data_IF_992886740215
#
_entry.id   IF_992886740215
#
_cell.length_a   1.000
_cell.length_b   1.000
_cell.length_c   1.000
_cell.angle_alpha   90.00
_cell.angle_beta   90.00
_cell.angle_gamma   90.00
#
_symmetry.space_group_name_H-M   'P 1'
#
loop_
_entity.id
_entity.type
_entity.pdbx_description
1 polymer ?
#
# COMPACT_ATOMS: atom_id res chain seq x y z
N UNK A 1 38.63 -50.09 18.48
CA UNK A 1 38.42 -48.78 18.39
C UNK A 1 36.40 -48.23 17.66
N UNK A 2 35.51 -47.62 18.62
CA UNK A 2 34.67 -47.36 18.17
C UNK A 2 34.11 -46.24 17.90
N UNK A 3 33.64 -45.71 16.09
CA UNK A 3 33.91 -44.42 15.74
C UNK A 3 32.45 -44.02 16.37
N UNK A 4 32.39 -42.87 16.99
CA UNK A 4 30.80 -42.18 17.26
C UNK A 4 30.61 -41.76 16.00
N UNK A 5 28.98 -42.22 15.79
CA UNK A 5 28.38 -42.30 15.71
C UNK A 5 27.78 -39.85 15.49
N UNK A 6 28.35 -39.52 13.91
CA UNK A 6 27.76 -38.07 14.10
C UNK A 6 26.13 -38.12 13.86
N UNK A 7 25.88 -37.19 14.84
CA UNK A 7 24.52 -37.00 15.19
C UNK A 7 23.92 -36.00 13.87
N UNK A 8 23.56 -36.41 12.88
CA UNK A 8 22.44 -35.96 11.82
C UNK A 8 21.16 -35.64 12.20
N UNK A 9 21.08 -34.71 12.57
CA UNK A 9 20.01 -34.19 13.49
C UNK A 9 19.78 -32.11 12.85
N UNK A 10 19.03 -31.65 12.38
CA UNK A 10 18.87 -29.99 12.25
C UNK A 10 19.45 -29.38 10.93
N UNK A 11 19.23 -29.66 9.61
CA UNK A 11 19.83 -29.00 8.64
C UNK A 11 18.26 -29.07 8.18
N UNK A 12 16.62 -28.52 8.40
CA UNK A 12 15.43 -28.28 8.13
C UNK A 12 14.78 -26.98 8.53
N UNK A 13 15.45 -26.28 8.92
CA UNK A 13 14.85 -24.98 9.13
C UNK A 13 15.12 -23.69 8.33
N UNK A 14 15.82 -23.39 7.53
CA UNK A 14 15.79 -22.24 6.38
C UNK A 14 14.94 -22.86 5.39
N UNK A 15 13.50 -22.81 5.29
CA UNK A 15 13.14 -22.16 3.99
C UNK A 15 13.13 -20.73 4.15
N UNK A 16 13.83 -20.60 3.46
CA UNK A 16 13.55 -19.29 2.92
C UNK A 16 12.42 -19.01 2.35
N UNK A 17 11.36 -17.83 3.39
CA UNK A 17 10.65 -17.16 2.75
C UNK A 17 10.74 -16.04 1.54
N UNK A 18 10.59 -16.48 0.42
CA UNK A 18 10.87 -15.46 -0.51
C UNK A 18 9.97 -14.48 0.47
N UNK A 19 11.13 -13.38 0.16
CA UNK A 19 10.64 -11.99 0.59
C UNK A 19 9.84 -11.11 -0.61
N UNK A 20 8.46 -10.37 -0.27
CA UNK A 20 7.99 -9.26 -0.41
C UNK A 20 9.28 -7.82 -0.50
N UNK A 21 9.87 -7.72 -2.03
CA UNK A 21 11.10 -7.27 -1.54
C UNK A 21 12.14 -7.94 -1.58
N UNK A 22 12.87 -8.79 -2.30
CA UNK A 22 14.11 -9.55 -2.22
C UNK A 22 14.86 -8.82 -0.89
N UNK A 23 15.07 -9.34 0.18
CA UNK A 23 15.71 -8.43 1.11
C UNK A 23 15.15 -7.73 1.79
N UNK A 24 14.27 -6.61 1.39
CA UNK A 24 13.32 -6.37 2.28
C UNK A 24 12.82 -6.45 3.89
N UNK A 25 12.56 -5.36 4.23
CA UNK A 25 11.81 -5.01 5.83
C UNK A 25 10.53 -5.49 5.91
N UNK A 26 9.86 -6.01 6.48
CA UNK A 26 8.31 -5.83 6.53
C UNK A 26 8.02 -4.86 7.59
N UNK A 27 6.99 -4.91 6.69
CA UNK A 27 6.45 -3.29 7.52
C UNK A 27 4.41 -3.61 7.70
N UNK A 28 4.05 -2.90 8.76
CA UNK A 28 2.95 -3.73 8.94
C UNK A 28 1.76 -3.00 7.73
N UNK A 29 1.28 -3.88 7.18
CA UNK A 29 0.92 -3.23 6.23
C UNK A 29 -0.88 -2.04 6.57
N UNK A 30 -1.21 -2.47 7.82
CA UNK A 30 -2.01 -1.66 8.55
C UNK A 30 -1.87 -0.10 8.80
N UNK A 31 -0.38 -0.29 8.87
CA UNK A 31 -0.24 1.36 8.95
C UNK A 31 0.18 2.05 7.71
N UNK A 32 0.18 1.04 6.63
CA UNK A 32 0.04 1.81 5.23
C UNK A 32 -1.12 1.34 4.43
N UNK A 33 -2.52 1.48 4.48
CA UNK A 33 -3.56 1.16 4.48
C UNK A 33 -3.97 1.99 3.28
N UNK A 34 -3.36 2.42 3.05
CA UNK A 34 -3.25 3.43 1.62
C UNK A 34 -2.74 2.43 0.45
N UNK A 35 -1.87 1.45 0.77
CA UNK A 35 -1.15 0.36 0.19
C UNK A 35 -1.76 -0.57 -0.27
N UNK A 36 -2.08 -1.10 -1.53
CA UNK A 36 -3.49 -2.17 -1.88
C UNK A 36 -2.63 -3.37 -2.89
N UNK A 37 -3.13 -4.49 -2.88
CA UNK A 37 -2.76 -5.27 -3.73
C UNK A 37 -3.56 -5.83 -4.48
N UNK A 38 -3.71 -5.86 -5.92
CA UNK A 38 -4.48 -6.09 -6.79
C UNK A 38 -4.12 -7.12 -7.32
N UNK A 39 -5.35 -8.09 -7.69
CA UNK A 39 -5.41 -9.71 -7.73
C UNK A 39 -6.13 -10.17 -9.07
N UNK A 40 -5.71 -11.37 -8.95
CA UNK A 40 -6.80 -12.43 -10.60
C UNK A 40 -7.44 -13.11 -9.54
N UNK A 41 -8.53 -13.20 -9.47
CA UNK A 41 -9.55 -14.45 -9.01
C UNK A 41 -9.08 -15.42 -9.15
N UNK A 42 -8.89 -15.74 -10.71
CA UNK A 42 -8.49 -17.02 -11.37
C UNK A 42 -7.18 -17.58 -11.05
N UNK A 43 -6.61 -16.49 -10.81
CA UNK A 43 -5.00 -16.89 -10.60
C UNK A 43 -4.17 -16.10 -9.89
N UNK A 44 -4.26 -16.76 -9.00
CA UNK A 44 -3.03 -16.52 -7.49
C UNK A 44 -1.55 -15.55 -7.67
N UNK A 45 -1.40 -16.17 -8.54
CA UNK A 45 0.11 -15.73 -9.03
C UNK A 45 0.14 -14.37 -10.01
N UNK A 46 -1.09 -13.56 -10.68
CA UNK A 46 -0.44 -12.84 -11.00
C UNK A 46 -1.70 -11.79 -10.15
N UNK A 47 -0.69 -11.08 -9.57
CA UNK A 47 -0.99 -9.58 -8.47
C UNK A 47 0.44 -8.70 -9.30
N UNK A 48 -0.12 -7.38 -8.81
CA UNK A 48 0.32 -6.19 -8.45
C UNK A 48 -0.03 -5.22 -7.14
N UNK A 49 0.74 -4.34 -7.04
CA UNK A 49 0.88 -3.52 -6.02
C UNK A 49 0.05 -1.87 -6.63
N UNK A 50 -0.61 -1.31 -5.91
CA UNK A 50 -1.12 -0.37 -6.01
C UNK A 50 -1.67 0.56 -5.11
N UNK A 51 -1.52 2.16 -5.08
CA UNK A 51 -2.24 2.77 -3.94
C UNK A 51 -3.26 3.47 -3.74
N UNK A 52 -3.81 3.56 -2.62
CA UNK A 52 -5.19 4.41 -2.74
C UNK A 52 -5.03 5.59 -3.02
N UNK A 53 -6.09 6.09 -3.70
CA UNK A 53 -5.81 7.80 -4.28
C UNK A 53 -7.68 8.44 -4.30
N UNK A 54 -7.83 9.15 -4.00
CA UNK A 54 -9.61 9.76 -4.30
C UNK A 54 -10.39 8.53 -3.54
N UNK A 55 -9.87 7.96 -2.49
CA UNK A 55 -11.26 7.68 -1.83
C UNK A 55 -11.81 5.82 -2.21
N UNK A 56 -11.45 5.93 -3.56
CA UNK A 56 -12.13 4.48 -4.31
C UNK A 56 -10.90 4.42 -5.61
N UNK A 57 -10.13 5.11 -6.12
CA UNK A 57 -9.51 4.78 -7.11
C UNK A 57 -8.51 4.16 -6.50
N UNK A 58 -6.94 3.42 -7.03
CA UNK A 58 -6.07 2.98 -7.16
C UNK A 58 -4.69 3.51 -8.32
N UNK A 59 -4.17 3.86 -8.04
CA UNK A 59 -2.77 4.36 -8.48
C UNK A 59 -1.97 3.04 -8.84
N UNK A 60 -1.42 2.33 -10.38
CA UNK A 60 -0.52 1.22 -10.45
C UNK A 60 -0.06 1.17 -11.66
N UNK A 61 0.89 0.10 -12.02
CA UNK A 61 1.33 0.22 -13.47
C UNK A 61 0.55 0.17 -14.37
N UNK A 62 0.87 0.38 -15.69
CA UNK A 62 0.14 0.28 -16.75
C UNK A 62 -0.02 -0.85 -16.99
N UNK A 63 0.81 -1.50 -16.87
CA UNK A 63 0.96 -3.39 -17.73
C UNK A 63 -0.06 -4.12 -16.55
N UNK A 64 0.19 -3.76 -15.44
CA UNK A 64 -0.68 -4.16 -14.57
C UNK A 64 -2.22 -4.27 -14.94
N UNK A 65 -2.83 -3.18 -15.21
CA UNK A 65 -4.13 -3.11 -16.22
C UNK A 65 -4.14 -4.01 -17.33
N UNK A 66 -2.92 -3.55 -18.31
CA UNK A 66 -3.32 -3.95 -19.53
C UNK A 66 -2.76 -5.43 -19.87
N UNK A 67 -2.02 -5.95 -19.27
CA UNK A 67 -1.76 -7.38 -19.46
C UNK A 67 -2.80 -8.13 -18.96
N UNK A 68 -4.46 -7.87 -18.30
CA UNK A 68 -4.99 -8.35 -17.87
C UNK A 68 -5.36 -9.18 -17.26
N UNK A 69 -6.22 -9.45 -16.47
CA UNK A 69 -7.04 -10.05 -15.69
C UNK A 69 -6.76 -10.08 -13.76
N UNK A 70 -6.72 -8.57 -13.53
CA UNK A 70 -6.57 -8.20 -12.49
C UNK A 70 -8.09 -7.85 -12.12
N UNK A 71 -8.51 -8.15 -11.01
CA UNK A 71 -10.42 -8.14 -11.14
C UNK A 71 -10.53 -7.67 -9.69
N UNK A 72 -9.22 -7.78 -8.37
CA UNK A 72 -9.91 -7.57 -7.23
C UNK A 72 -8.97 -6.53 -6.36
N UNK A 73 -9.25 -5.55 -5.83
CA UNK A 73 -8.45 -4.93 -4.93
C UNK A 73 -8.52 -5.39 -3.38
N UNK A 74 -7.16 -5.65 -2.84
CA UNK A 74 -7.34 -6.03 -1.36
C UNK A 74 -7.22 -5.14 -0.85
N UNK A 75 -7.63 -4.53 0.00
CA UNK A 75 -7.16 -3.71 1.49
C UNK A 75 -6.43 -4.16 2.66
N UNK A 76 -6.34 -3.65 3.68
CA UNK A 76 -5.44 -4.08 4.96
C UNK A 76 -6.91 -4.46 5.69
N UNK A 77 -7.80 -4.06 5.38
CA UNK A 77 -8.92 -3.56 6.33
C UNK A 77 -9.87 -4.33 6.00
N UNK A 78 -10.40 -4.65 5.13
CA UNK A 78 -11.29 -5.37 4.34
C UNK A 78 -11.53 -6.27 3.53
N UNK A 79 -12.73 -6.38 3.07
CA UNK A 79 -12.69 -7.68 2.09
C UNK A 79 -12.14 -7.24 0.57
N UNK A 80 -11.95 -8.42 0.04
CA UNK A 80 -11.61 -8.57 -1.64
C UNK A 80 -12.80 -7.65 -2.21
N UNK A 81 -12.18 -6.45 -2.80
CA UNK A 81 -13.45 -5.54 -3.78
C UNK A 81 -13.18 -5.93 -5.17
N UNK A 82 -14.21 -6.04 -5.99
CA UNK A 82 -13.97 -5.90 -7.09
C UNK A 82 -13.86 -5.17 -7.17
N UNK A 83 -12.64 -5.16 -8.75
CA UNK A 83 -12.87 -3.85 -9.54
C UNK A 83 -13.69 -3.66 -10.60
N UNK A 84 -14.60 -2.06 -10.55
CA UNK A 84 -15.65 -2.20 -10.91
C UNK A 84 -14.99 -1.20 -12.54
N UNK A 85 -14.02 -0.42 -12.51
CA UNK A 85 -13.36 -0.29 -13.89
C UNK A 85 -12.14 0.24 -13.87
N UNK A 86 -11.25 0.12 -14.80
CA UNK A 86 -9.73 -0.15 -15.03
C UNK A 86 -9.38 1.21 -16.17
N UNK A 87 -8.29 2.11 -16.08
CA UNK A 87 -8.35 3.36 -17.22
C UNK A 87 -6.18 3.11 -17.29
N UNK A 88 -6.47 2.93 -18.85
CA UNK A 88 -4.53 2.68 -18.86
C UNK A 88 -4.38 4.12 -19.60
N UNK A 89 -3.05 4.86 -19.51
CA UNK A 89 -2.55 6.05 -19.52
C UNK A 89 -2.68 6.01 -20.99
N UNK A 90 -3.27 7.27 -21.73
CA UNK A 90 -3.31 6.93 -23.18
C UNK A 90 -1.85 7.16 -23.97
N UNK A 91 -0.87 7.55 -23.39
CA UNK A 91 0.58 7.20 -24.03
C UNK A 91 1.43 6.14 -22.88
N UNK A 92 0.55 5.18 -22.58
CA UNK A 92 1.20 3.52 -22.33
C UNK A 92 1.91 2.95 -23.44
N UNK A 93 1.77 2.93 -24.48
CA UNK A 93 2.77 2.73 -25.77
C UNK A 93 3.23 3.77 -26.37
N UNK A 94 4.29 4.34 -26.92
CA UNK A 94 4.79 5.20 -27.63
C UNK A 94 4.49 4.73 -29.46
N UNK A 95 5.17 5.71 -30.12
CA UNK A 95 5.03 5.52 -31.45
C UNK A 95 4.93 4.28 -31.80
N UNK A 96 6.03 3.34 -31.20
CA UNK A 96 6.80 2.10 -31.40
C UNK A 96 6.16 1.24 -31.04
N UNK A 97 5.05 1.04 -30.13
CA UNK A 97 4.53 0.03 -29.57
C UNK A 97 5.22 -0.37 -28.28
N UNK A 98 6.21 0.90 -27.33
CA UNK A 98 6.62 0.03 -26.78
C UNK A 98 6.01 0.73 -25.14
N UNK A 99 6.25 0.27 -24.41
CA UNK A 99 5.71 0.50 -22.97
C UNK A 99 6.27 1.94 -22.49
N UNK A 100 5.40 2.90 -22.75
CA UNK A 100 6.29 4.75 -22.65
C UNK A 100 5.40 4.61 -21.18
N UNK A 101 4.83 5.45 -20.87
CA UNK A 101 4.42 6.14 -19.35
C UNK A 101 3.19 4.37 -18.74
N UNK A 102 4.16 4.29 -17.94
CA UNK A 102 3.20 2.71 -17.45
C UNK A 102 2.52 3.12 -16.30
N UNK A 103 1.32 3.60 -16.47
CA UNK A 103 0.80 3.98 -15.36
C UNK A 103 -0.85 3.31 -15.51
N UNK A 104 -1.43 3.20 -14.71
CA UNK A 104 -3.04 2.72 -15.08
C UNK A 104 -3.85 3.46 -13.29
N UNK A 105 -5.15 3.56 -13.56
CA UNK A 105 -6.07 3.71 -12.62
C UNK A 105 -6.79 2.49 -12.49
N UNK A 106 -7.11 2.12 -11.35
CA UNK A 106 -8.37 1.36 -11.53
C UNK A 106 -9.30 1.76 -10.15
N UNK A 107 -10.65 1.51 -10.46
CA UNK A 107 -11.21 2.14 -9.30
C UNK A 107 -12.31 0.98 -8.86
N UNK A 108 -13.24 1.03 -7.47
CA UNK A 108 -14.25 -0.12 -6.62
C UNK A 108 -15.11 1.41 -6.70
N UNK A 109 -16.73 0.12 -6.42
CA UNK A 109 -17.78 1.41 -6.51
C UNK A 109 -17.94 1.83 -4.95
N UNK A 110 -17.74 0.80 -4.06
CA UNK A 110 -17.85 1.92 -2.97
C UNK A 110 -16.46 2.98 -2.25
N UNK A 111 -16.55 3.43 -1.49
CA UNK A 111 -15.42 4.09 -0.86
C UNK A 111 -14.74 3.22 0.12
N UNK A 112 -13.17 3.49 0.30
CA UNK A 112 -12.32 2.52 0.70
C UNK A 112 -12.03 3.33 2.26
N UNK A 113 -11.78 2.48 3.27
CA UNK A 113 -11.43 3.40 4.61
C UNK A 113 -10.10 3.03 4.74
N UNK A 114 -9.22 4.10 4.62
CA UNK A 114 -7.95 4.59 5.12
C UNK A 114 -7.28 5.64 5.66
N UNK A 115 -6.43 5.50 6.74
CA UNK A 115 -5.59 6.88 7.25
C UNK A 115 -4.15 7.27 6.75
N UNK A 116 -3.79 5.84 6.15
CA UNK A 116 -2.06 6.34 5.45
C UNK A 116 -2.74 6.87 3.95
N UNK A 117 -1.77 8.18 3.94
CA UNK A 117 -2.07 8.80 2.51
C UNK A 117 -0.47 9.32 2.06
N UNK A 118 -0.51 9.03 1.23
CA UNK A 118 0.73 9.46 0.23
C UNK A 118 0.68 10.43 -1.24
N UNK A 119 0.84 11.27 -0.80
CA UNK A 119 0.59 12.70 -1.94
C UNK A 119 1.10 12.64 -2.96
N UNK A 120 0.56 13.21 -4.06
CA UNK A 120 1.35 12.72 -5.47
C UNK A 120 2.30 14.09 -5.83
N UNK A 121 3.28 13.96 -5.72
CA UNK A 121 4.72 15.13 -6.43
C UNK A 121 5.11 15.45 -7.99
N UNK A 122 4.36 16.08 -8.13
CA UNK A 122 5.20 16.46 -9.95
C UNK A 122 5.90 17.19 -9.90
N UNK A 123 6.62 17.89 -8.70
CA UNK A 123 8.22 18.24 -9.16
C UNK A 123 9.40 17.27 -9.28
N UNK A 124 10.41 18.12 -9.73
CA UNK A 124 11.99 17.54 -9.93
C UNK A 124 11.95 16.02 -8.83
N UNK A 125 12.86 15.43 -9.28
CA UNK A 125 13.97 14.72 -7.99
C UNK A 125 15.01 14.92 -8.39
N UNK A 126 16.01 14.95 -7.25
CA UNK A 126 17.57 15.36 -7.24
C UNK A 126 18.44 13.42 -7.40
N UNK A 127 19.34 13.73 -7.99
CA UNK A 127 20.10 12.73 -7.69
C UNK A 127 20.74 12.45 -5.98
N UNK A 128 20.52 11.22 -5.89
CA UNK A 128 20.83 10.73 -4.69
C UNK A 128 19.71 10.98 -3.34
N UNK A 129 18.85 11.49 -3.46
CA UNK A 129 17.47 11.70 -3.11
C UNK A 129 16.84 10.21 -2.52
N UNK A 130 16.86 10.01 -1.30
CA UNK A 130 16.59 9.26 -0.40
C UNK A 130 14.94 8.69 -0.70
N UNK A 131 14.52 7.24 -1.37
CA UNK A 131 13.40 7.11 -1.89
C UNK A 131 13.11 5.65 -1.14
N UNK A 132 11.66 5.37 -0.82
CA UNK A 132 11.36 4.01 -0.67
C UNK A 132 10.38 3.58 -1.61
N UNK A 133 10.53 2.58 -1.35
CA UNK A 133 9.43 1.41 -2.61
C UNK A 133 8.78 0.37 -1.44
N UNK A 134 7.32 0.21 -1.31
CA UNK A 134 6.64 -1.06 -0.82
C UNK A 134 5.82 -1.56 -1.63
N UNK A 135 5.91 -3.05 -1.52
CA UNK A 135 4.89 -4.00 -2.64
C UNK A 135 4.85 -5.66 -2.12
N UNK A 136 3.95 -5.79 -2.74
CA UNK A 136 4.03 -7.62 -2.44
C UNK A 136 4.84 -8.60 -3.03
N UNK A 137 5.05 -7.75 -3.99
CA UNK A 137 6.23 -8.52 -5.00
C UNK A 137 6.96 -9.63 -4.07
N UNK A 138 6.64 -11.32 -4.35
CA UNK A 138 7.53 -12.67 -3.68
C UNK A 138 6.97 -13.21 -2.48
N UNK A 139 5.91 -12.11 -1.80
CA UNK A 139 5.15 -12.36 -0.45
C UNK A 139 3.58 -11.40 -0.67
N UNK A 140 2.65 -12.20 -1.17
CA UNK A 140 1.56 -11.93 -1.71
C UNK A 140 0.70 -11.20 -0.44
N UNK A 141 1.06 -12.19 0.85
CA UNK A 141 0.83 -11.69 2.26
C UNK A 141 1.06 -10.55 2.74
N UNK A 142 2.09 -9.94 2.94
CA UNK A 142 2.74 -9.38 3.03
C UNK A 142 3.36 -7.78 2.02
N UNK A 143 3.13 -6.82 3.38
CA UNK A 143 3.93 -5.49 2.48
C UNK A 143 5.29 -5.20 3.15
N UNK A 144 5.98 -5.00 2.25
CA UNK A 144 7.39 -5.15 2.54
C UNK A 144 8.11 -3.94 1.97
N UNK A 145 9.42 -3.58 2.79
CA UNK A 145 10.05 -2.09 2.19
C UNK A 145 11.41 -2.31 1.33
N UNK A 146 11.80 -1.79 0.56
CA UNK A 146 13.23 -1.44 -0.03
C UNK A 146 13.45 -0.26 0.07
N UNK A 147 14.62 0.49 0.37
CA UNK A 147 15.21 1.43 0.75
C UNK A 147 16.24 2.06 -0.58
N UNK A 148 16.08 2.77 -1.17
CA UNK A 148 17.25 3.15 -3.08
C UNK A 148 17.24 4.72 -2.28
N UNK A 149 17.87 5.16 -3.46
CA UNK A 149 18.25 6.63 -3.57
C UNK A 149 18.19 6.85 -5.48
N UNK A 150 17.32 8.06 -5.82
CA UNK A 150 17.07 8.27 -7.12
C UNK A 150 18.02 8.78 -7.73
N UNK A 151 18.39 8.32 -9.01
CA UNK A 151 19.71 8.26 -9.71
C UNK A 151 19.44 9.25 -10.71
N UNK A 152 18.74 8.97 -11.66
CA UNK A 152 18.33 9.91 -12.91
C UNK A 152 17.02 10.00 -13.60
N UNK A 153 16.73 11.13 -14.55
CA UNK A 153 15.84 10.70 -15.72
C UNK A 153 16.75 10.18 -16.86
N UNK A 154 15.63 9.21 -17.66
CA UNK A 154 16.32 9.01 -18.98
C UNK A 154 16.55 9.98 -19.88
N UNK A 155 17.49 9.92 -20.28
CA UNK A 155 17.82 11.53 -21.56
C UNK A 155 17.02 11.63 -22.25
N UNK A 156 16.24 11.19 -22.90
CA UNK A 156 15.49 11.39 -24.18
C UNK A 156 13.92 11.42 -23.45
N UNK A 157 13.78 10.35 -22.56
CA UNK A 157 12.39 10.07 -21.95
C UNK A 157 11.95 10.39 -20.77
N UNK A 158 11.82 11.94 -20.40
CA UNK A 158 11.63 12.50 -18.90
C UNK A 158 10.93 11.67 -18.16
N UNK A 159 9.71 10.90 -18.88
CA UNK A 159 8.81 10.50 -18.04
C UNK A 159 9.30 9.11 -17.20
N UNK A 160 10.51 8.60 -17.97
CA UNK A 160 11.31 7.31 -17.33
C UNK A 160 12.28 7.81 -16.31
N UNK A 161 12.45 6.96 -15.27
CA UNK A 161 13.56 7.45 -13.93
C UNK A 161 13.95 5.66 -13.58
N UNK A 162 15.08 5.99 -12.71
CA UNK A 162 16.19 5.25 -12.08
C UNK A 162 16.51 5.40 -11.51
N UNK A 163 16.99 4.29 -10.37
CA UNK A 163 16.43 3.99 -8.42
C UNK A 163 17.50 3.45 -8.36
N UNK A 164 18.75 3.49 -7.38
CA UNK A 164 19.58 2.91 -6.81
C UNK A 164 19.69 1.92 -5.68
N UNK A 165 20.28 1.15 -5.61
CA UNK A 165 19.70 0.14 -4.59
C UNK A 165 20.98 0.37 -3.48
N UNK A 166 20.10 0.50 -2.40
CA UNK A 166 21.01 0.82 -1.10
C UNK A 166 21.82 -0.32 -0.47
N UNK A 167 20.97 -1.26 -0.56
CA UNK A 167 21.36 -2.48 -0.24
C UNK A 167 21.01 -3.75 -0.97
N UNK A 168 21.20 -5.07 -0.56
CA UNK A 168 20.77 -6.18 -1.19
C UNK A 168 19.28 -6.00 -1.51
N UNK A 169 18.67 -5.33 -0.67
CA UNK A 169 17.17 -5.19 -0.61
C UNK A 169 17.05 -4.69 -2.27
N UNK A 170 15.98 -5.43 -2.57
CA UNK A 170 15.26 -5.20 -4.23
C UNK A 170 13.70 -5.44 -4.58
N UNK A 171 13.31 -4.82 -5.44
CA UNK A 171 12.05 -5.11 -5.86
C UNK A 171 11.87 -5.82 -6.23
N UNK A 172 11.10 -6.98 -6.91
CA UNK A 172 10.44 -8.47 -7.64
C UNK A 172 9.21 -8.57 -8.35
N UNK A 173 8.97 -9.54 -9.01
CA UNK A 173 7.72 -9.71 -9.66
C UNK A 173 6.47 -9.72 -8.48
N UNK A 174 5.57 -8.83 -8.64
CA UNK A 174 4.38 -8.67 -7.70
C UNK A 174 4.29 -7.19 -7.33
N UNK A 175 5.85 -6.41 -7.16
CA UNK A 175 6.17 -4.91 -6.58
C UNK A 175 5.33 -4.27 -8.10
N UNK A 176 5.49 -4.47 -9.01
CA UNK A 176 4.32 -3.82 -10.08
C UNK A 176 3.72 -2.45 -9.97
N UNK A 177 3.44 -1.47 -10.09
CA UNK A 177 2.84 -0.43 -9.34
C UNK A 177 3.05 0.33 -7.94
N UNK A 178 4.26 -0.45 -7.29
CA UNK A 178 4.17 -0.18 -6.26
C UNK A 178 4.59 1.91 -6.12
N UNK A 179 4.39 2.26 -5.40
CA UNK A 179 4.38 3.92 -4.94
C UNK A 179 5.96 4.21 -5.12
N UNK A 180 6.92 5.06 -5.45
CA UNK A 180 8.32 5.48 -5.04
C UNK A 180 7.74 6.95 -4.52
N UNK A 181 8.52 6.36 -2.70
CA UNK A 181 7.77 7.34 -1.81
C UNK A 181 9.20 8.55 -1.17
N UNK A 182 8.84 9.53 -1.89
CA UNK A 182 10.45 10.19 -0.87
C UNK A 182 9.07 10.59 0.45
N UNK A 183 10.37 11.50 1.63
CA UNK A 183 9.95 12.30 2.90
C UNK A 183 10.01 13.46 2.33
N UNK A 184 8.99 14.44 2.12
CA UNK A 184 9.31 15.91 1.54
C UNK A 184 8.41 16.37 3.30
N UNK A 185 8.67 17.80 3.64
CA UNK A 185 8.37 18.22 4.67
C UNK A 185 7.02 17.43 6.20
N UNK A 186 7.85 16.26 6.31
CA UNK A 186 7.09 14.84 6.89
C UNK A 186 6.12 14.36 6.22
N UNK A 187 5.84 14.98 5.44
CA UNK A 187 4.82 13.74 4.50
C UNK A 187 5.34 12.85 3.46
N UNK A 188 5.03 11.56 3.29
CA UNK A 188 5.45 10.83 1.83
C UNK A 188 4.48 10.58 0.82
N UNK A 189 5.28 11.17 0.01
CA UNK A 189 4.91 11.57 -1.37
C UNK A 189 5.34 10.79 -2.31
N UNK A 190 4.24 10.40 -3.64
CA UNK A 190 4.90 9.66 -4.45
C UNK A 190 4.69 10.48 -5.68
N UNK A 191 6.26 10.44 -6.58
CA UNK A 191 6.99 10.89 -7.45
C UNK A 191 6.69 10.16 -8.47
N UNK A 192 6.70 9.06 -8.58
CA UNK A 192 7.15 7.69 -9.48
C UNK A 192 6.16 6.67 -9.22
N UNK A 193 5.66 5.74 -10.58
CA UNK A 193 5.13 4.21 -10.14
C UNK A 193 5.90 3.60 -10.76
N UNK A 194 6.32 2.63 -9.97
CA UNK A 194 7.36 1.11 -10.13
C UNK A 194 6.64 0.46 -11.65
N UNK A 195 7.52 -0.02 -12.07
CA UNK A 195 7.23 -0.34 -13.54
C UNK A 195 7.61 -1.80 -13.71
N UNK A 196 9.40 -1.76 -12.88
CA UNK A 196 10.42 -2.79 -12.95
C UNK A 196 11.51 -2.66 -12.34
N UNK A 197 12.53 -3.63 -12.47
CA UNK A 197 13.72 -3.76 -12.40
C UNK A 197 14.57 -4.76 -13.41
N UNK A 198 15.40 -4.61 -13.66
CA UNK A 198 16.59 -6.07 -14.76
C UNK A 198 17.93 -5.49 -13.70
N UNK A 199 18.38 -7.10 -14.08
CA UNK A 199 19.73 -7.32 -13.81
C UNK A 199 20.97 -7.72 -14.71
N UNK A 200 21.42 -6.16 -15.21
CA UNK A 200 22.65 -6.76 -16.10
C UNK A 200 23.73 -7.06 -15.55
N UNK A 201 24.87 -8.05 -16.48
CA UNK A 201 25.77 -8.57 -16.08
C UNK A 201 26.80 -8.00 -16.70
N UNK A 202 27.65 -7.21 -16.42
CA UNK A 202 28.94 -6.84 -16.90
C UNK A 202 30.39 -7.58 -16.54
N UNK A 203 31.12 -7.49 -16.75
CA UNK A 203 32.71 -7.62 -16.71
C UNK A 203 33.17 -7.02 -16.65
N UNK A 204 34.59 -6.88 -15.65
CA UNK A 204 35.31 -5.99 -15.34
C UNK A 204 36.33 -6.14 -16.50
N UNK A 205 37.27 -5.67 -16.70
CA UNK A 205 38.94 -5.82 -17.31
C UNK A 205 39.51 -6.88 -16.93
N UNK A 206 39.31 -6.92 -15.45
CA UNK A 206 40.16 -8.58 -14.88
C UNK A 206 39.21 -9.68 -15.09
N UNK A 207 38.44 -9.36 -15.91
CA UNK A 207 37.21 -10.82 -16.08
C UNK A 207 36.62 -11.08 -14.73
N UNK A 208 36.07 -10.17 -13.82
CA UNK A 208 35.05 -10.31 -12.83
C UNK A 208 34.16 -9.99 -13.32
N UNK A 209 32.78 -11.03 -13.24
CA UNK A 209 31.52 -10.55 -13.52
C UNK A 209 30.98 -9.69 -12.47
N UNK A 210 29.70 -8.53 -12.55
CA UNK A 210 29.69 -7.09 -12.04
C UNK A 210 28.44 -7.47 -12.30
N UNK A 211 27.27 -7.73 -11.57
CA UNK A 211 25.86 -7.45 -11.73
C UNK A 211 25.25 -6.10 -11.18
N UNK A 212 24.79 -5.49 -11.64
CA UNK A 212 24.41 -4.02 -11.78
C UNK A 212 22.52 -4.59 -11.89
N UNK A 213 22.14 -3.70 -10.49
CA UNK A 213 20.54 -4.03 -10.84
C UNK A 213 19.91 -2.48 -11.06
N UNK A 214 18.86 -2.44 -12.23
CA UNK A 214 18.70 -1.25 -12.47
C UNK A 214 17.25 -1.64 -12.54
N UNK A 215 16.49 -0.19 -11.22
CA UNK A 215 15.07 -0.04 -10.86
C UNK A 215 14.46 0.61 -11.50
N UNK A 216 13.39 0.75 -11.88
CA UNK A 216 12.93 1.79 -13.26
C UNK A 216 11.55 1.98 -12.54
N UNK A 217 10.62 3.37 -13.12
CA UNK A 217 9.54 3.56 -13.25
C UNK A 217 9.10 4.93 -14.16
N UNK A 218 7.56 5.25 -13.74
CA UNK A 218 7.21 6.30 -14.74
C UNK A 218 6.75 7.44 -13.74
N UNK A 219 7.30 8.79 -14.00
CA UNK A 219 7.09 9.95 -13.25
C UNK A 219 5.62 10.19 -12.85
N UNK A 220 4.84 10.31 -11.93
CA UNK A 220 3.19 11.64 -12.00
C UNK A 220 3.35 12.76 -12.38
N UNK A 221 5.03 13.40 -12.83
CA UNK A 221 4.77 14.78 -13.61
C UNK A 221 4.11 14.57 -14.82
N UNK A 222 4.33 13.31 -15.49
CA UNK A 222 4.35 13.15 -16.58
C UNK A 222 2.98 12.68 -17.45
N UNK A 223 2.15 11.81 -16.40
CA UNK A 223 0.63 11.30 -16.22
C UNK A 223 -0.52 12.32 -15.92
N UNK A 224 0.00 13.84 -15.16
CA UNK A 224 -0.79 14.88 -14.41
C UNK A 224 -2.47 14.32 -15.08
N UNK A 225 -2.38 15.08 -16.62
CA UNK A 225 -3.18 14.92 -17.99
C UNK A 225 -4.16 13.67 -17.31
N UNK A 226 -3.72 12.43 -16.86
CA UNK A 226 -3.93 11.35 -17.17
C UNK A 226 -5.08 11.13 -15.76
N UNK A 227 -4.29 11.45 -14.86
CA UNK A 227 -4.97 11.33 -13.15
C UNK A 227 -5.69 12.39 -13.01
N UNK A 228 -5.59 13.61 -13.53
CA UNK A 228 -6.84 14.62 -13.49
C UNK A 228 -8.18 14.34 -14.41
N UNK A 229 -7.97 14.02 -15.68
CA UNK A 229 -8.74 13.59 -16.55
C UNK A 229 -9.61 12.28 -16.24
N UNK A 230 -9.16 11.27 -15.39
CA UNK A 230 -9.96 10.08 -14.98
C UNK A 230 -10.48 10.47 -13.40
N UNK A 231 -9.70 11.42 -12.45
CA UNK A 231 -10.63 11.39 -11.34
C UNK A 231 -11.56 12.51 -11.06
N UNK A 232 -11.12 14.16 -11.35
CA UNK A 232 -11.23 15.01 -11.46
C UNK A 232 -12.40 15.53 -10.24
N UNK A 233 -11.61 15.50 -8.78
CA UNK A 233 -11.98 14.60 -7.91
C UNK A 233 -10.90 15.54 -6.56
N UNK A 234 -11.02 15.24 -5.60
CA UNK A 234 -10.33 15.32 -3.83
C UNK A 234 -9.07 14.11 -4.16
N UNK A 235 -8.06 14.17 -3.95
CA UNK A 235 -7.38 13.18 -2.59
C UNK A 235 -7.28 13.48 -1.41
N UNK A 236 -7.74 12.80 -0.44
CA UNK A 236 -7.88 12.75 0.99
C UNK A 236 -7.71 11.31 1.71
N UNK A 237 -7.62 11.50 2.78
CA UNK A 237 -7.28 10.48 3.74
C UNK A 237 -8.99 10.11 4.24
N UNK A 238 -9.92 8.76 3.85
CA UNK A 238 -11.34 8.89 4.07
C UNK A 238 -11.65 8.50 5.79
N UNK A 239 -10.32 8.12 6.37
CA UNK A 239 -10.56 8.11 8.07
C UNK A 239 -9.63 9.39 8.90
N UNK A 240 -10.17 9.73 9.62
CA UNK A 240 -9.43 10.90 10.88
C UNK A 240 -9.73 10.66 12.21
N UNK A 241 -9.03 10.53 12.96
CA UNK A 241 -9.33 10.91 14.34
C UNK A 241 -9.00 11.76 14.75
N UNK A 242 -9.63 12.71 15.41
CA UNK A 242 -8.75 13.66 16.66
C UNK A 242 -7.89 12.91 17.55
N UNK A 243 -6.99 14.78 17.75
CA UNK A 243 -5.96 14.10 19.16
C UNK A 243 -6.99 14.72 20.77
N UNK A 244 -6.42 14.26 21.31
CA UNK A 244 -6.73 14.43 23.01
C UNK A 244 -7.67 15.85 23.13
N UNK A 245 -6.78 16.80 22.38
CA UNK A 245 -8.21 18.13 22.70
C UNK A 245 -9.31 17.96 22.02
N UNK A 246 -9.56 17.05 20.82
CA UNK A 246 -10.46 16.76 19.68
C UNK A 246 -10.38 17.34 18.66
N UNK A 247 -9.16 17.99 18.21
CA UNK A 247 -8.76 18.46 17.43
C UNK A 247 -7.92 18.11 16.19
N UNK A 248 -7.95 18.25 14.75
CA UNK A 248 -7.39 17.45 13.71
C UNK A 248 -6.84 18.06 12.56
N UNK A 249 -6.47 18.41 11.91
CA UNK A 249 -5.75 18.78 10.84
C UNK A 249 -5.34 18.04 9.53
N UNK A 250 -6.27 18.40 8.46
CA UNK A 250 -6.58 17.84 7.37
C UNK A 250 -5.88 18.08 6.36
N UNK A 251 -4.72 17.25 5.52
CA UNK A 251 -4.74 17.56 4.44
C UNK A 251 -4.79 17.31 3.18
N UNK A 252 -5.21 17.66 2.11
CA UNK A 252 -5.67 17.30 1.03
C UNK A 252 -5.07 17.44 -0.05
N UNK A 253 -5.33 16.94 -1.28
CA UNK A 253 -4.73 17.47 -3.12
C UNK A 253 -5.65 17.26 -3.90
N UNK A 254 -5.74 18.78 -4.61
CA UNK A 254 -6.64 19.06 -5.72
C UNK A 254 -5.87 17.69 -6.74
N UNK A 255 -6.98 16.67 -7.62
CA UNK A 255 -6.80 16.32 -8.50
C UNK A 255 -7.81 16.75 -9.72
N UNK A 256 -8.22 17.94 -9.59
CA UNK A 256 -9.15 18.00 -10.44
C UNK A 256 -8.50 18.93 -11.88
N UNK A 257 -8.90 18.89 -12.98
CA UNK A 257 -8.41 19.36 -14.14
C UNK A 257 -8.25 20.75 -14.27
N UNK A 258 -8.87 21.91 -13.41
CA UNK A 258 -8.81 22.60 -13.41
C UNK A 258 -8.90 23.68 -12.07
N UNK A 259 -8.34 24.82 -11.88
CA UNK A 259 -8.36 25.57 -10.40
C UNK A 259 -10.01 24.98 -9.81
N UNK A 260 -9.81 24.88 -8.53
CA UNK A 260 -11.19 24.86 -7.68
C UNK A 260 -11.26 25.49 -6.70
N UNK A 261 -12.71 25.73 -6.14
CA UNK A 261 -12.50 26.18 -4.17
C UNK A 261 -12.13 25.09 -3.60
N UNK A 262 -11.59 25.69 -2.41
CA UNK A 262 -11.51 24.05 -1.38
C UNK A 262 -12.67 24.81 0.13
N UNK A 263 -14.12 24.27 -0.23
CA UNK A 263 -14.96 24.57 -0.12
C UNK A 263 -15.15 23.30 0.69
N UNK A 264 -15.66 23.09 1.98
CA UNK A 264 -16.31 21.75 2.23
C UNK A 264 -17.15 22.34 3.66
N UNK A 265 -17.65 21.39 4.09
CA UNK A 265 -18.82 21.44 5.56
C UNK A 265 -18.99 20.22 6.17
N UNK A 266 -19.18 20.46 7.52
CA UNK A 266 -19.44 19.12 8.01
C UNK A 266 -20.62 19.17 8.34
N UNK A 267 -21.88 17.72 8.84
CA UNK A 267 -22.63 17.58 8.91
C UNK A 267 -22.94 17.08 10.46
N UNK A 268 -24.39 17.56 11.21
CA UNK A 268 -23.99 17.02 12.41
C UNK A 268 -23.43 18.16 13.88
N UNK A 269 -23.68 17.88 15.03
CA UNK A 269 -23.17 18.59 15.87
C UNK A 269 -22.02 18.28 16.64
N UNK A 270 -21.30 17.06 16.13
CA UNK A 270 -20.28 16.53 16.83
C UNK A 270 -18.84 16.88 16.28
N UNK A 271 -18.74 17.34 14.66
CA UNK A 271 -17.96 17.96 13.79
C UNK A 271 -17.55 19.55 14.16
N UNK A 272 -17.11 20.50 14.34
CA UNK A 272 -17.04 21.79 13.81
C UNK A 272 -15.67 22.29 12.81
N UNK A 273 -16.27 22.68 11.43
CA UNK A 273 -14.99 23.13 10.97
C UNK A 273 -14.54 24.48 11.16
N UNK A 274 -13.37 24.80 11.06
CA UNK A 274 -12.66 25.76 11.98
C UNK A 274 -12.10 26.79 10.23
N UNK A 275 -12.98 27.68 10.03
CA UNK A 275 -12.56 28.10 8.10
C UNK A 275 -11.66 29.36 8.72
N UNK A 276 -11.22 29.92 9.41
CA UNK A 276 -10.09 30.89 9.36
C UNK A 276 -8.66 30.09 9.65
N UNK A 277 -8.80 29.27 10.23
CA UNK A 277 -7.37 28.18 10.49
C UNK A 277 -7.33 27.35 9.49
N UNK A 278 -8.41 26.58 8.38
CA UNK A 278 -8.48 25.84 7.33
C UNK A 278 -7.77 26.63 6.02
N UNK A 279 -6.69 25.97 5.77
CA UNK A 279 -5.99 26.50 4.50
C UNK A 279 -6.81 26.94 3.15
N UNK A 280 -7.73 25.39 3.21
CA UNK A 280 -8.58 25.53 1.76
C UNK A 280 -9.48 26.83 1.56
N UNK A 281 -10.19 27.17 3.01
CA UNK A 281 -10.87 28.17 2.56
C UNK A 281 -9.96 29.52 2.33
N UNK A 282 -8.59 29.86 3.07
CA UNK A 282 -8.11 31.11 3.75
C UNK A 282 -7.60 31.46 2.23
N UNK A 283 -6.81 30.44 0.97
CA UNK A 283 -6.30 30.60 0.10
C UNK A 283 -6.83 30.71 -1.04
N UNK A 284 -8.11 31.06 -1.27
CA UNK A 284 -9.55 30.58 -2.21
C UNK A 284 -8.86 29.35 -3.44
N UNK A 285 -8.78 30.08 -4.57
CA UNK A 285 -8.70 28.91 -5.57
C UNK A 285 -7.16 28.00 -5.19
N UNK A 286 -7.69 26.54 -5.29
CA UNK A 286 -6.68 25.58 -5.27
C UNK A 286 -6.26 25.16 -6.68
N UNK A 287 -4.66 24.96 -7.23
CA UNK A 287 -4.59 24.39 -8.60
C UNK A 287 -4.60 23.18 -8.72
N UNK A 288 -4.44 22.39 -9.78
CA UNK A 288 -4.32 21.30 -9.62
C UNK A 288 -2.69 20.78 -9.11
N UNK A 289 -3.22 19.68 -8.23
CA UNK A 289 -2.03 18.95 -7.92
C UNK A 289 -1.80 19.96 -6.12
N UNK A 290 -2.28 21.15 -6.08
CA UNK A 290 -1.82 21.96 -4.94
C UNK A 290 -2.78 21.10 -4.01
N UNK A 291 -2.01 21.37 -2.86
CA UNK A 291 -2.38 20.62 -1.44
C UNK A 291 -3.08 21.88 -0.56
N UNK A 292 -4.10 21.51 0.01
CA UNK A 292 -4.83 22.54 0.94
C UNK A 292 -4.91 21.89 2.71
N UNK A 293 -5.29 22.58 3.74
CA UNK A 293 -5.68 21.31 5.11
C UNK A 293 -7.25 22.32 5.66
N UNK A 294 -7.28 21.39 6.15
CA UNK A 294 -8.97 21.89 7.05
C UNK A 294 -8.79 21.81 8.25
N UNK A 295 -9.26 22.37 9.37
CA UNK A 295 -8.58 22.45 10.48
C UNK A 295 -10.46 22.45 11.27
N UNK A 296 -10.49 21.25 12.38
CA UNK A 296 -11.71 20.37 12.49
C UNK A 296 -11.61 20.54 13.84
N UNK A 297 -12.94 20.41 15.06
CA UNK A 297 -12.36 19.98 16.44
C UNK A 297 -13.97 19.07 16.75
N UNK A 298 -13.74 18.36 17.13
CA UNK A 298 -14.82 17.53 17.68
C UNK A 298 -15.24 17.16 18.78
N UNK A 299 -16.11 16.83 19.93
CA UNK A 299 -16.87 16.79 20.96
C UNK A 299 -15.89 14.82 21.32
N UNK A 300 -15.29 14.16 19.85
CA UNK A 300 -14.83 13.17 20.52
C UNK A 300 -15.95 11.52 19.73
N UNK A 301 -16.77 12.38 19.17
CA UNK A 301 -18.17 11.38 18.62
C UNK A 301 -17.78 11.23 17.01
N UNK A 302 -18.31 10.32 16.78
CA UNK A 302 -18.53 10.12 14.80
C UNK A 302 -18.62 11.44 14.59
N UNK A 303 -18.26 11.86 13.57
CA UNK A 303 -18.71 12.93 12.69
C UNK A 303 -18.43 12.51 11.30
N UNK A 304 -18.41 13.65 10.23
CA UNK A 304 -18.41 13.80 8.63
C UNK A 304 -17.85 14.87 8.52
N UNK A 305 -17.13 15.31 7.55
CA UNK A 305 -16.47 16.51 6.91
C UNK A 305 -16.93 15.88 4.93
N UNK A 306 -17.88 17.17 4.58
CA UNK A 306 -18.34 16.52 3.35
C UNK A 306 -17.19 17.32 2.33
N UNK A 307 -16.08 16.81 1.45
CA UNK A 307 -15.49 17.79 0.30
C UNK A 307 -16.83 18.02 -0.70
N UNK A 308 -17.16 17.25 -1.00
CA UNK A 308 -18.84 17.16 -1.56
C UNK A 308 -19.70 15.94 -1.56
N UNK A 309 -20.79 15.87 -1.54
CA UNK A 309 -21.69 15.24 -1.80
C UNK A 309 -21.43 13.54 -1.60
N UNK A 310 -19.93 13.16 -2.89
CA UNK A 310 -19.65 11.72 -2.76
C UNK A 310 -17.67 11.60 -2.38
N UNK A 311 -17.69 12.80 -1.71
CA UNK A 311 -16.03 12.79 -1.04
C UNK A 311 -16.39 13.27 0.14
N UNK A 312 -16.62 12.47 1.26
CA UNK A 312 -16.92 12.39 3.00
C UNK A 312 -15.53 11.33 3.45
N UNK A 313 -14.57 12.51 4.11
CA UNK A 313 -14.25 12.26 5.38
C UNK A 313 -14.33 11.23 6.78
N UNK A 314 -14.94 10.63 7.39
CA UNK A 314 -15.82 10.14 8.24
C UNK A 314 -14.49 10.38 10.03
N UNK A 315 -14.76 11.17 10.56
CA UNK A 315 -14.47 11.88 12.04
C UNK A 315 -14.58 10.66 12.81
N UNK A 316 -13.20 10.11 13.92
CA UNK A 316 -13.56 9.31 14.69
C UNK A 316 -14.26 8.21 14.60
N UNK A 317 -14.44 7.76 13.17
CA UNK A 317 -14.86 6.33 13.28
C UNK A 317 -14.71 5.53 13.83
N UNK A 318 -15.58 4.97 14.47
CA UNK A 318 -15.22 3.24 15.20
C UNK A 318 -14.21 2.19 14.72
N UNK A 319 -13.63 1.55 15.06
CA UNK A 319 -13.01 0.62 13.92
C UNK A 319 -13.73 -0.87 14.08
N UNK A 320 -14.04 -1.32 13.14
CA UNK A 320 -15.28 -2.28 12.98
C UNK A 320 -14.42 -3.38 14.02
N UNK A 321 -14.40 -3.90 14.97
CA UNK A 321 -13.87 -5.05 15.20
C UNK A 321 -14.78 -6.09 14.44
N UNK A 322 -13.98 -6.93 13.52
CA UNK A 322 -14.66 -7.68 12.43
C UNK A 322 -14.78 -8.89 13.58
N UNK A 323 -15.26 -9.07 14.54
CA UNK A 323 -15.47 -9.69 15.53
C UNK A 323 -15.05 -11.69 15.34
N UNK A 324 -14.56 -12.11 15.53
CA UNK A 324 -13.97 -13.44 15.43
C UNK A 324 -14.87 -14.00 16.33
N UNK A 325 -16.08 -14.64 16.03
CA UNK A 325 -17.42 -14.95 17.17
C UNK A 325 -16.55 -15.77 18.52
N UNK A 326 -16.98 -15.53 19.30
CA UNK A 326 -17.99 -16.45 20.51
C UNK A 326 -18.62 -15.04 20.96
N UNK A 327 -19.93 -15.82 21.03
CA UNK A 327 -21.01 -14.76 21.76
C UNK A 327 -21.10 -14.72 23.36
N UNK A 328 -21.86 -13.84 23.69
CA UNK A 328 -22.91 -14.50 25.00
C UNK A 328 -22.27 -13.03 26.57
N UNK A 329 -22.94 -12.40 25.97
CA UNK A 329 -23.39 -11.72 27.93
C UNK A 329 -23.50 -12.64 28.69
N UNK A 330 -23.12 -12.85 29.85
CA UNK A 330 -23.60 -12.45 31.30
C UNK A 330 -23.81 -13.72 32.18
N UNK A 331 -23.42 -13.65 33.58
CA UNK A 331 -23.82 -13.49 34.93
C UNK A 331 -24.29 -14.82 35.65
N UNK A 332 -24.27 -15.79 36.39
CA UNK A 332 -24.91 -16.41 37.56
C UNK A 332 -25.62 -17.52 36.91
N UNK A 333 -25.90 -18.93 37.46
CA UNK A 333 -26.28 -19.75 38.06
C UNK A 333 -26.86 -21.10 37.08
N UNK A 334 -26.11 -22.15 37.40
CA UNK A 334 -26.11 -23.54 37.94
C UNK A 334 -27.44 -24.03 37.08
N UNK A 335 -27.36 -24.86 36.01
CA UNK A 335 -27.83 -26.58 36.64
C UNK A 335 -27.11 -27.49 35.60
N UNK A 336 -27.05 -28.75 36.16
CA UNK A 336 -26.21 -29.70 35.65
C UNK A 336 -26.61 -30.17 34.45
N UNK A 337 -25.77 -31.29 33.81
CA UNK A 337 -25.45 -32.27 33.00
C UNK A 337 -25.37 -32.47 31.43
N UNK A 338 -24.13 -32.29 30.74
CA UNK A 338 -24.16 -34.15 29.98
C UNK A 338 -23.42 -33.38 28.94
N UNK A 339 -21.81 -33.76 28.58
CA UNK A 339 -21.13 -34.59 27.76
C UNK A 339 -21.79 -33.75 25.99
N UNK A 340 -20.33 -33.50 25.69
CA UNK A 340 -19.78 -34.56 24.85
C UNK A 340 -18.41 -33.55 24.02
N UNK A 341 -17.12 -33.92 24.22
CA UNK A 341 -16.32 -33.36 23.09
C UNK A 341 -15.25 -32.64 23.24
N UNK A 342 -13.87 -32.82 23.43
CA UNK A 342 -12.66 -32.73 24.56
C UNK A 342 -11.56 -32.55 23.18
N UNK A 343 -11.36 -31.38 23.08
CA UNK A 343 -10.08 -30.48 22.87
C UNK A 343 -9.27 -31.03 23.37
N UNK A 344 -7.95 -32.23 22.86
CA UNK A 344 -6.47 -32.56 22.80
C UNK A 344 -5.98 -31.57 22.74
N UNK A 345 -5.58 -31.50 23.97
CA UNK A 345 -4.29 -30.27 24.57
C UNK A 345 -3.09 -30.72 23.86
N UNK A 346 -2.13 -29.68 23.46
CA UNK A 346 -0.69 -29.88 23.40
C UNK A 346 0.35 -30.73 24.36
N UNK A 347 -0.24 -31.26 25.63
CA UNK A 347 0.32 -32.00 26.42
C UNK A 347 0.19 -33.70 25.95
N UNK A 348 -0.61 -34.14 25.01
CA UNK A 348 -0.74 -35.31 24.41
C UNK A 348 0.63 -36.29 23.54
N UNK A 349 1.47 -35.28 23.34
CA UNK A 349 2.26 -35.54 22.56
C UNK A 349 3.51 -35.62 22.81
N UNK A 350 4.01 -35.62 23.97
CA UNK A 350 5.29 -35.68 24.85
C UNK A 350 5.12 -37.65 25.88
N UNK A 351 4.34 -37.91 25.48
CA UNK A 351 4.15 -39.47 26.65
C UNK A 351 4.13 -40.45 25.11
N UNK A 352 3.93 -39.88 24.15
CA UNK A 352 4.29 -40.88 22.95
C UNK A 352 5.55 -41.49 22.86
N UNK A 353 6.76 -40.57 23.17
CA UNK A 353 8.13 -40.78 23.32
C UNK A 353 8.74 -41.52 23.82
N UNK A 354 7.84 -42.09 24.75
CA UNK A 354 8.76 -43.34 25.91
C UNK A 354 8.14 -44.41 25.98
N UNK A 355 7.46 -44.98 25.41
CA UNK A 355 6.55 -46.32 25.18
C UNK A 355 7.24 -47.05 23.99
N UNK A 356 8.66 -46.41 23.04
CA UNK A 356 8.98 -47.37 21.91
C UNK A 356 10.42 -47.83 22.35
N UNK A 357 10.49 -47.44 23.29
CA UNK A 357 12.33 -47.72 24.10
C UNK A 357 12.36 -49.13 25.06
N UNK A 358 10.99 -49.95 24.96
CA UNK A 358 10.99 -50.74 25.83
C UNK A 358 10.89 -51.76 25.10
N UNK A 359 11.46 -52.11 23.83
CA UNK A 359 11.09 -53.68 23.45
C UNK A 359 12.02 -54.64 22.49
N UNK A 360 13.28 -54.62 23.18
CA UNK A 360 14.49 -55.61 22.91
C UNK A 360 15.56 -55.37 23.91
N UNK A 361 15.45 -56.47 24.67
CA UNK A 361 17.00 -56.45 25.25
C UNK A 361 17.67 -55.79 25.95
#
# INVERSE_FOLDING_TARGET
MRLPSLSLIALSLLSASSYAVENGTPVDWSQHDDTVRLDNSTNKSLYCTATLISGRYAITAGHCVNDGGLDIMTPSNSENLPLSAQWLSPEYTDEYDRRAKDVGIVRVDDPVDYRHIQFLNIDEQSEGQVMVIRGFGGTADSLNQADFTFSNYHWADHYYVYADTVNESHTTGGDSGAAWTINKDGNEEIFAIHRGSDTSVDWNDNGTEIHTRETYGTTIQSVQDFITKTIDGWHYPTLVDTDANGKATITIQSLHQAETSGFAYTDGENTTLINEESTCFTKGQIQPFEKCTYVIESNGEEGELYLTDNEVIHINKPIENTGGGDGGNNNTDNTNNGNTGGSVGFWSLLFLGIATLRRKR
#
